data_IF_463463501203
#
_entry.id   IF_463463501203
#
_cell.length_a   1.000
_cell.length_b   1.000
_cell.length_c   1.000
_cell.angle_alpha   90.00
_cell.angle_beta   90.00
_cell.angle_gamma   90.00
#
_symmetry.space_group_name_H-M   'P 1'
#
loop_
_entity.id
_entity.type
_entity.pdbx_description
1 polymer ?
#
# COMPACT_ATOMS: atom_id res chain seq x y z
N UNK A 1 -3.17 -5.17 -23.89
CA UNK A 1 -3.11 -5.37 -22.56
C UNK A 1 -2.38 -6.31 -22.18
N UNK A 2 -0.46 -6.13 -21.90
CA UNK A 2 0.29 -7.19 -21.55
C UNK A 2 0.35 -7.58 -20.05
N UNK A 3 1.29 -8.57 -19.68
CA UNK A 3 1.74 -8.79 -18.05
C UNK A 3 2.22 -7.00 -17.86
N UNK A 4 3.25 -6.44 -18.86
CA UNK A 4 4.24 -5.52 -18.55
C UNK A 4 2.97 -4.47 -17.82
N UNK A 5 1.76 -4.49 -18.38
CA UNK A 5 0.78 -2.98 -18.28
C UNK A 5 0.48 -3.17 -16.50
N UNK A 6 0.14 -4.20 -16.27
CA UNK A 6 -0.67 -5.27 -15.09
C UNK A 6 0.80 -5.22 -14.06
N UNK A 7 1.87 -4.90 -14.24
CA UNK A 7 3.21 -4.75 -13.65
C UNK A 7 3.11 -3.34 -13.08
N UNK A 8 3.22 -2.60 -14.33
CA UNK A 8 3.42 -1.20 -14.53
C UNK A 8 2.16 -0.66 -13.36
N UNK A 9 0.90 -1.39 -13.69
CA UNK A 9 -0.39 -0.30 -12.96
C UNK A 9 -0.10 -0.67 -10.98
N UNK A 10 0.41 -1.90 -10.94
CA UNK A 10 0.75 -2.01 -9.47
C UNK A 10 2.19 -1.41 -9.07
N UNK A 11 2.77 -1.22 -9.55
CA UNK A 11 4.35 -0.29 -9.57
C UNK A 11 4.07 1.54 -9.17
N UNK A 12 2.56 1.87 -9.91
CA UNK A 12 2.70 2.96 -10.27
C UNK A 12 1.61 3.36 -8.57
N UNK A 13 0.69 2.29 -8.77
CA UNK A 13 0.41 2.49 -7.18
C UNK A 13 0.72 2.36 -5.90
N UNK A 14 2.22 1.50 -6.05
CA UNK A 14 2.69 1.30 -4.85
C UNK A 14 3.48 2.02 -4.50
N UNK A 15 4.28 2.55 -5.93
CA UNK A 15 4.88 3.79 -5.64
C UNK A 15 4.37 5.19 -5.46
N UNK A 16 3.28 5.75 -5.45
CA UNK A 16 1.86 6.50 -5.18
C UNK A 16 2.06 6.46 -3.53
N UNK A 17 1.68 5.37 -3.37
CA UNK A 17 1.46 4.53 -1.63
C UNK A 17 2.88 5.13 -0.85
N UNK A 18 3.97 4.96 -1.36
CA UNK A 18 4.90 5.04 -0.73
C UNK A 18 5.73 6.45 -0.86
N UNK A 19 5.31 7.24 -1.17
CA UNK A 19 4.98 8.80 -0.77
C UNK A 19 3.95 9.18 0.02
N UNK A 20 2.99 8.47 0.43
CA UNK A 20 2.02 8.84 1.81
C UNK A 20 3.00 8.38 2.85
N UNK A 21 2.77 9.95 3.68
CA UNK A 21 3.06 9.51 5.49
C UNK A 21 2.46 8.31 5.83
N UNK A 22 3.24 7.46 7.15
CA UNK A 22 2.46 6.90 7.81
C UNK A 22 1.49 7.08 8.30
N UNK A 23 0.98 7.97 8.97
CA UNK A 23 -0.17 8.60 9.52
C UNK A 23 -0.94 8.92 8.25
N UNK A 24 -1.14 8.78 7.23
CA UNK A 24 -1.86 9.03 5.60
C UNK A 24 -2.38 7.30 5.21
N UNK A 25 -0.47 6.54 5.41
CA UNK A 25 -0.95 4.95 4.85
C UNK A 25 -2.07 4.26 5.54
N UNK A 26 -1.81 4.68 7.51
CA UNK A 26 -3.11 4.65 8.29
C UNK A 26 -4.17 4.57 7.97
N UNK A 27 -4.90 5.23 7.15
CA UNK A 27 -6.25 5.72 7.02
C UNK A 27 -6.50 5.27 5.60
N UNK A 28 -6.08 4.49 5.19
CA UNK A 28 -6.12 3.71 3.70
C UNK A 28 -7.19 2.59 4.28
N UNK A 29 -8.11 2.44 3.36
CA UNK A 29 -8.98 1.09 3.51
C UNK A 29 -8.07 0.62 2.46
N UNK A 30 -9.29 -0.78 2.59
CA UNK A 30 -9.48 -2.00 1.31
C UNK A 30 -10.37 -1.47 0.48
N UNK A 31 -9.87 -1.08 -0.89
CA UNK A 31 -10.27 -0.62 -2.47
C UNK A 31 -10.03 -0.61 -3.09
N UNK A 32 -10.67 -0.63 -4.61
CA UNK A 32 -10.38 -0.66 -6.21
C UNK A 32 -10.24 0.77 -6.27
N UNK A 33 -8.53 0.27 -7.11
CA UNK A 33 -8.32 1.58 -7.92
C UNK A 33 -8.11 1.83 -9.06
N UNK A 34 -8.48 2.21 -10.58
CA UNK A 34 -8.67 1.91 -11.86
C UNK A 34 -7.13 2.95 -11.98
N UNK A 35 -6.03 2.17 -12.32
CA UNK A 35 -4.94 2.67 -13.07
C UNK A 35 -4.14 2.60 -14.32
N UNK A 36 -4.58 3.71 -15.21
CA UNK A 36 -4.37 4.23 -16.68
C UNK A 36 -2.91 3.70 -17.18
N UNK A 37 -2.64 2.29 -17.85
CA UNK A 37 -1.43 2.82 -18.21
C UNK A 37 -1.39 2.53 -19.63
N UNK A 38 -0.35 2.59 -20.42
CA UNK A 38 0.22 2.29 -21.88
C UNK A 38 -1.09 1.50 -22.88
N UNK A 39 -1.09 0.12 -22.37
CA UNK A 39 -2.57 -0.72 -22.87
C UNK A 39 -3.64 -0.28 -22.07
N UNK A 40 -4.27 0.33 -21.21
CA UNK A 40 -5.37 0.66 -21.02
C UNK A 40 -5.52 0.75 -19.55
N UNK A 41 -6.78 0.85 -19.21
CA UNK A 41 -6.81 0.55 -17.86
C UNK A 41 -6.96 -0.26 -17.26
N UNK A 42 -6.15 -1.19 -15.52
CA UNK A 42 -6.18 -1.80 -15.12
C UNK A 42 -6.88 -1.56 -13.55
N UNK A 43 -7.50 -2.41 -12.90
CA UNK A 43 -7.99 -2.33 -11.54
C UNK A 43 -7.20 -2.94 -10.83
N UNK A 44 -6.63 -2.31 -10.25
CA UNK A 44 -5.58 -2.25 -8.79
C UNK A 44 -6.13 -2.88 -7.40
N UNK A 45 -5.80 -3.56 -7.14
CA UNK A 45 -7.13 -4.07 -5.64
C UNK A 45 -5.79 -3.73 -4.42
N UNK A 46 -5.74 -2.76 -3.26
CA UNK A 46 -5.65 -2.53 -2.62
C UNK A 46 -5.63 -3.38 -0.83
N UNK A 47 -5.03 -3.89 -0.75
CA UNK A 47 -5.64 -4.94 0.26
C UNK A 47 -4.73 -4.49 1.71
N UNK A 48 -5.15 -4.50 2.92
CA UNK A 48 -4.23 -4.59 4.21
C UNK A 48 -4.67 -5.27 4.93
N UNK A 49 -3.48 -5.60 5.67
CA UNK A 49 -3.17 -6.45 6.85
C UNK A 49 -2.65 -5.74 7.90
N UNK A 50 -3.31 -5.58 9.33
CA UNK A 50 -2.82 -5.20 10.24
C UNK A 50 -2.37 -5.79 11.33
N UNK A 51 -1.25 -6.15 11.65
CA UNK A 51 -0.09 -7.06 12.06
C UNK A 51 0.49 -6.91 14.16
N UNK A 52 -0.71 -5.88 14.71
CA UNK A 52 -0.45 -5.21 15.39
C UNK A 52 0.67 -3.98 15.61
N UNK A 53 2.14 -4.04 15.30
CA UNK A 53 2.87 -2.61 15.41
C UNK A 53 3.39 -2.96 13.58
N UNK A 54 2.90 -3.32 12.66
CA UNK A 54 3.05 -3.71 11.65
C UNK A 54 1.76 -3.27 11.06
N UNK A 55 1.89 -2.48 10.04
CA UNK A 55 0.50 -2.74 8.79
C UNK A 55 1.09 -2.99 7.55
N UNK A 56 0.50 -3.92 6.61
CA UNK A 56 1.02 -4.51 4.99
C UNK A 56 -0.50 -3.86 4.44
N UNK A 57 0.47 -3.18 3.60
CA UNK A 57 -0.37 -2.84 2.55
C UNK A 57 0.12 -3.47 0.85
N UNK A 58 -0.70 -4.50 0.56
CA UNK A 58 -0.58 -5.49 -0.63
C UNK A 58 -1.52 -4.29 -1.86
N UNK A 59 -0.84 -4.08 -2.99
CA UNK A 59 -1.62 -3.66 -4.10
C UNK A 59 -1.46 -4.54 -5.12
N UNK A 60 -2.53 -5.29 -5.78
CA UNK A 60 -2.42 -6.46 -6.51
C UNK A 60 -3.42 -6.26 -7.94
N UNK A 61 -2.76 -6.76 -8.64
CA UNK A 61 -3.96 -6.81 -10.05
C UNK A 61 -3.63 -8.52 -10.82
N UNK A 62 -5.22 -8.33 -11.06
CA UNK A 62 -5.12 -9.73 -11.83
C UNK A 62 -5.17 -9.82 -13.05
N UNK A 63 -4.54 -10.45 -14.22
CA UNK A 63 -4.99 -10.50 -15.52
C UNK A 63 -5.76 -12.03 -15.50
N UNK A 64 -7.02 -12.48 -15.86
CA UNK A 64 -7.49 -13.22 -16.39
C UNK A 64 -7.14 -13.85 -17.42
N UNK A 65 -7.20 -14.83 -17.91
CA UNK A 65 -7.00 -15.54 -19.50
C UNK A 65 -7.74 -16.69 -19.67
N UNK A 66 -7.92 -17.09 -20.90
CA UNK A 66 -9.03 -18.10 -21.23
C UNK A 66 -8.54 -19.42 -20.35
N UNK A 67 -7.64 -20.03 -19.90
CA UNK A 67 -6.95 -21.02 -18.77
C UNK A 67 -5.98 -20.50 -17.41
N UNK A 68 -6.58 -19.57 -16.80
CA UNK A 68 -6.45 -19.37 -15.61
C UNK A 68 -6.24 -17.89 -15.40
N UNK A 69 -5.42 -17.39 -14.40
CA UNK A 69 -5.03 -16.00 -14.00
C UNK A 69 -3.49 -15.61 -13.29
N UNK A 70 -3.18 -14.75 -14.61
CA UNK A 70 -1.73 -14.67 -13.61
C UNK A 70 -2.20 -13.67 -12.36
N UNK A 71 -1.25 -12.92 -11.29
CA UNK A 71 -1.57 -12.36 -10.41
C UNK A 71 0.22 -11.50 -9.92
N UNK A 72 0.01 -10.20 -10.15
CA UNK A 72 0.99 -8.89 -9.72
C UNK A 72 0.61 -8.51 -8.43
N UNK A 73 2.10 -8.59 -7.78
CA UNK A 73 1.38 -7.77 -6.42
C UNK A 73 2.85 -7.32 -6.23
N UNK A 74 2.42 -6.48 -5.18
CA UNK A 74 3.91 -5.52 -4.47
C UNK A 74 2.90 -4.79 -3.02
N UNK A 75 3.92 -4.48 -1.74
CA UNK A 75 3.58 -4.99 -0.66
C UNK A 75 4.65 -3.82 -0.31
N UNK A 76 3.65 -2.62 0.09
CA UNK A 76 3.87 -1.39 1.48
C UNK A 76 4.01 -2.54 2.97
N UNK A 77 5.53 -2.36 4.05
CA UNK A 77 5.21 -2.64 5.26
C UNK A 77 5.48 -1.18 5.91
N UNK A 78 4.17 -0.74 6.86
CA UNK A 78 4.34 0.22 7.65
C UNK A 78 4.55 -0.11 9.32
N UNK A 79 5.39 0.71 9.52
CA UNK A 79 5.84 0.59 11.06
C UNK A 79 5.45 1.99 11.84
N UNK A 80 4.62 2.05 13.10
CA UNK A 80 4.64 2.95 14.03
C UNK A 80 5.31 3.36 14.71
N UNK A 81 6.82 3.02 15.01
CA UNK A 81 7.01 3.30 16.46
C UNK A 81 6.72 4.17 17.14
N UNK A 82 6.42 3.76 18.46
CA UNK A 82 6.00 4.17 20.04
C UNK A 82 7.61 4.39 20.46
N UNK A 83 7.84 5.07 21.25
CA UNK A 83 9.16 5.43 22.30
C UNK A 83 8.39 6.04 23.55
N UNK A 84 8.52 5.45 24.53
CA UNK A 84 8.86 5.63 26.10
C UNK A 84 9.36 7.31 26.36
N UNK A 85 8.65 7.90 26.18
CA UNK A 85 9.16 9.52 26.78
C UNK A 85 9.82 9.22 28.76
N UNK A 86 10.87 9.52 28.56
CA UNK A 86 11.23 9.59 30.31
C UNK A 86 10.41 10.66 31.09
N UNK A 87 10.63 10.75 32.36
CA UNK A 87 9.48 11.34 33.12
C UNK A 87 10.23 12.75 33.20
N UNK A 88 11.62 13.22 32.46
CA UNK A 88 12.08 14.38 32.61
C UNK A 88 11.51 15.49 31.30
N UNK A 89 11.28 14.18 30.09
CA UNK A 89 11.07 14.87 28.99
C UNK A 89 9.82 15.21 29.00
N UNK A 90 8.59 14.53 29.74
CA UNK A 90 7.59 15.05 30.12
C UNK A 90 7.23 15.79 30.65
N UNK A 91 7.78 16.34 31.51
CA UNK A 91 7.60 17.27 32.71
C UNK A 91 8.06 18.79 31.89
N UNK A 92 8.90 18.59 31.27
CA UNK A 92 9.03 19.96 30.14
C UNK A 92 7.61 20.35 29.33
N UNK A 93 6.57 19.56 28.96
CA UNK A 93 5.64 20.21 28.54
C UNK A 93 3.90 20.22 28.89
N UNK A 94 4.42 19.98 30.90
CA UNK A 94 3.37 20.08 31.55
C UNK A 94 3.22 21.38 32.43
N UNK A 95 4.22 21.97 32.55
CA UNK A 95 4.84 23.38 33.01
C UNK A 95 4.51 24.34 32.59
#
# INVERSE_FOLDING_TARGET
>A
MDDQDFQTAVDLEADRLLRLSPCELMQIQNHEVISSVAGGEVSVLIKIIDLGDFRHIGVLAERKYFLGSARYARGIKVQLSMQSMDSDEIAKYYV
#
